data_IF_206578930583
#
_entry.id   IF_206578930583
#
_cell.length_a   1.000
_cell.length_b   1.000
_cell.length_c   1.000
_cell.angle_alpha   90.00
_cell.angle_beta   90.00
_cell.angle_gamma   90.00
#
_symmetry.space_group_name_H-M   'P 1'
#
loop_
_entity.id
_entity.type
_entity.pdbx_description
1 polymer ?
#
# COMPACT_ATOMS: atom_id res chain seq x y z
N UNK A 1 2.88 -17.16 41.46
CA UNK A 1 2.47 -17.46 40.17
C UNK A 1 2.73 -16.37 39.50
N UNK A 2 3.80 -16.28 38.79
CA UNK A 2 3.65 -14.82 37.25
C UNK A 2 2.54 -15.64 36.48
N UNK A 3 1.72 -14.22 36.35
CA UNK A 3 0.39 -14.58 35.47
C UNK A 3 1.25 -13.62 34.06
N UNK A 4 1.27 -14.54 33.25
CA UNK A 4 1.75 -14.78 31.66
C UNK A 4 0.51 -13.68 31.19
N UNK A 5 0.64 -12.41 30.85
CA UNK A 5 -0.70 -11.98 29.54
C UNK A 5 -0.31 -12.44 28.45
N UNK A 6 -1.05 -13.21 27.73
CA UNK A 6 -1.10 -13.68 26.41
C UNK A 6 -1.42 -12.59 26.40
N UNK A 7 -0.51 -11.33 25.21
CA UNK A 7 -0.96 -10.71 24.69
C UNK A 7 -1.10 -11.34 23.56
N UNK A 8 -2.38 -11.68 22.47
CA UNK A 8 -2.74 -11.70 21.69
C UNK A 8 -2.76 -10.26 20.35
N UNK A 9 -1.76 -10.58 19.96
CA UNK A 9 -1.74 -9.43 18.72
C UNK A 9 -2.34 -10.04 17.59
N UNK A 10 -3.77 -8.94 17.54
CA UNK A 10 -4.97 -8.96 16.36
C UNK A 10 -3.99 -8.68 15.42
N UNK A 11 -4.21 -9.47 14.36
CA UNK A 11 -3.28 -9.84 12.98
C UNK A 11 -4.31 -9.67 11.84
N UNK A 12 -5.73 -9.60 12.00
CA UNK A 12 -6.66 -9.44 11.19
C UNK A 12 -6.78 -8.65 9.93
N UNK A 13 -6.43 -7.27 10.66
CA UNK A 13 -5.50 -6.34 9.00
C UNK A 13 -4.38 -6.54 8.66
N UNK A 14 -3.05 -7.75 8.87
CA UNK A 14 -2.28 -8.35 8.52
C UNK A 14 -3.03 -9.19 6.94
N UNK A 15 -3.63 -9.79 7.65
CA UNK A 15 -4.03 -10.80 6.75
C UNK A 15 -5.16 -10.18 5.09
N UNK A 16 -5.92 -9.47 5.97
CA UNK A 16 -6.79 -8.29 4.75
C UNK A 16 -5.84 -7.70 3.90
N UNK A 17 -5.04 -6.88 4.39
CA UNK A 17 -3.83 -6.30 3.63
C UNK A 17 -3.55 -6.66 2.68
N UNK A 18 -2.68 -7.65 3.09
CA UNK A 18 -1.55 -8.88 2.06
C UNK A 18 -3.06 -9.37 0.62
N UNK A 19 -4.53 -9.66 1.61
CA UNK A 19 -5.45 -9.74 0.23
C UNK A 19 -5.97 -9.39 -0.54
N UNK A 20 -5.63 -8.19 -0.27
CA UNK A 20 -6.20 -6.58 -0.83
C UNK A 20 -4.96 -6.63 -1.89
N UNK A 21 -3.79 -6.95 -1.45
CA UNK A 21 -2.40 -6.34 -2.57
C UNK A 21 -2.68 -7.49 -3.43
N UNK A 22 -2.90 -9.13 -3.50
CA UNK A 22 -3.28 -9.82 -4.40
C UNK A 22 -4.40 -9.41 -5.19
N UNK A 23 -5.37 -9.00 -4.85
CA UNK A 23 -6.68 -8.54 -5.76
C UNK A 23 -6.19 -7.20 -6.58
N UNK A 24 -5.16 -6.23 -6.14
CA UNK A 24 -4.53 -5.16 -6.45
C UNK A 24 -3.63 -5.88 -7.56
N UNK A 25 -2.79 -6.52 -7.43
CA UNK A 25 -1.98 -6.71 -8.52
C UNK A 25 -2.61 -7.09 -9.83
N UNK A 26 -3.74 -7.59 -10.06
CA UNK A 26 -4.92 -8.14 -11.51
C UNK A 26 -5.16 -6.93 -12.02
N UNK A 27 -5.11 -5.81 -11.25
CA UNK A 27 -5.44 -4.12 -12.56
C UNK A 27 -4.16 -3.46 -12.92
N UNK A 28 -2.78 -4.37 -12.63
CA UNK A 28 -1.36 -3.48 -13.10
C UNK A 28 -1.22 -3.24 -14.70
N UNK A 29 -1.87 -3.99 -15.53
CA UNK A 29 -2.27 -3.94 -16.68
C UNK A 29 -3.80 -3.74 -17.32
N UNK A 30 -4.39 -3.25 -16.31
CA UNK A 30 -6.06 -2.27 -16.61
C UNK A 30 -5.96 -1.36 -15.58
N UNK A 31 -5.44 -0.19 -15.51
CA UNK A 31 -5.12 0.55 -14.61
C UNK A 31 -6.57 1.61 -14.60
N UNK A 32 -6.90 1.95 -15.61
CA UNK A 32 -7.83 2.75 -15.98
C UNK A 32 -9.14 2.07 -15.20
N UNK A 33 -9.17 0.91 -14.97
CA UNK A 33 -10.31 0.13 -14.28
C UNK A 33 -10.05 0.09 -12.55
N UNK A 34 -9.13 0.41 -12.51
CA UNK A 34 -8.52 0.16 -10.93
C UNK A 34 -8.95 1.90 -10.61
N UNK A 35 -8.88 2.91 -11.48
CA UNK A 35 -9.31 4.32 -11.42
C UNK A 35 -10.60 4.20 -11.49
N UNK A 36 -11.21 3.67 -11.81
CA UNK A 36 -13.03 3.88 -12.11
C UNK A 36 -13.34 3.15 -10.68
N UNK A 37 -12.85 2.30 -10.38
CA UNK A 37 -13.60 1.57 -8.93
C UNK A 37 -13.08 2.39 -7.61
N UNK A 38 -12.02 2.93 -7.76
CA UNK A 38 -11.67 4.59 -6.41
C UNK A 38 -12.41 5.48 -6.78
N UNK A 39 -13.05 6.01 -8.31
CA UNK A 39 -13.98 6.91 -8.18
C UNK A 39 -15.29 6.50 -7.27
N UNK A 40 -15.87 4.78 -7.91
CA UNK A 40 -16.57 4.56 -7.27
C UNK A 40 -16.96 4.23 -5.89
N UNK A 41 -15.32 3.67 -5.09
CA UNK A 41 -15.60 3.46 -3.94
C UNK A 41 -15.80 5.15 -2.72
N UNK A 42 -15.19 6.23 -3.39
CA UNK A 42 -15.97 7.49 -2.52
C UNK A 42 -17.53 8.04 -3.33
N UNK A 43 -18.00 7.35 -3.83
CA UNK A 43 -19.33 8.07 -4.23
C UNK A 43 -19.89 7.09 -3.48
N UNK A 44 -19.69 5.83 -3.41
CA UNK A 44 -20.28 4.55 -2.55
C UNK A 44 -20.37 4.96 -0.80
N UNK A 45 -19.09 5.59 -0.59
CA UNK A 45 -19.18 5.85 0.83
C UNK A 45 -19.56 6.84 1.50
N UNK A 46 -19.41 8.01 0.54
CA UNK A 46 -19.94 9.62 1.00
C UNK A 46 -18.82 10.25 1.12
N UNK A 47 -17.82 9.80 1.55
CA UNK A 47 -16.34 10.26 1.72
C UNK A 47 -15.62 11.01 0.89
N UNK A 48 -15.15 12.19 1.20
CA UNK A 48 -14.65 12.85 0.35
C UNK A 48 -13.32 12.40 -0.73
N UNK A 49 -13.36 12.07 -1.63
CA UNK A 49 -12.05 11.85 -2.54
C UNK A 49 -10.93 13.03 -1.84
N UNK A 50 -9.70 12.63 -1.77
CA UNK A 50 -8.77 13.47 -1.32
C UNK A 50 -7.99 13.66 -3.19
N UNK A 51 -7.01 14.70 -2.85
CA UNK A 51 -6.30 14.65 -4.14
C UNK A 51 -5.38 14.04 -4.90
N UNK A 52 -5.65 13.23 -6.07
CA UNK A 52 -4.98 12.60 -6.34
C UNK A 52 -4.41 13.11 -7.55
N UNK A 53 -4.69 13.79 -8.50
CA UNK A 53 -4.00 14.65 -9.46
C UNK A 53 -4.25 15.82 -9.45
N UNK A 54 -3.64 16.67 -10.58
CA UNK A 54 -3.83 18.14 -10.78
C UNK A 54 -5.95 17.87 -11.71
N UNK A 55 -6.29 19.07 -10.51
CA UNK A 55 -7.29 19.54 -10.96
C UNK A 55 -8.51 17.54 -10.70
N UNK A 56 -8.21 16.83 -10.23
CA UNK A 56 -8.29 15.62 -9.81
C UNK A 56 -8.66 14.50 -11.16
N UNK A 57 -7.77 14.74 -12.55
CA UNK A 57 -7.86 14.15 -13.44
C UNK A 57 -6.76 13.09 -13.27
N UNK A 58 -7.35 12.25 -13.03
CA UNK A 58 -6.68 10.85 -12.73
C UNK A 58 -6.35 9.84 -13.71
N UNK A 59 -4.60 9.71 -14.12
CA UNK A 59 -4.98 9.61 -15.16
C UNK A 59 -3.70 7.93 -15.37
N UNK A 60 -3.44 7.54 -13.98
CA UNK A 60 -2.70 6.67 -13.78
C UNK A 60 -2.44 6.38 -12.34
N UNK A 61 -2.13 5.60 -11.86
CA UNK A 61 -2.13 5.93 -10.39
C UNK A 61 -1.35 4.02 -9.34
N UNK A 62 -0.65 4.22 -8.70
CA UNK A 62 0.23 3.07 -8.42
C UNK A 62 -0.91 2.20 -7.12
N UNK A 63 -0.47 1.01 -7.25
CA UNK A 63 -1.16 0.19 -6.11
C UNK A 63 -1.05 0.63 -4.65
N UNK A 64 -0.05 1.27 -3.57
CA UNK A 64 0.65 1.47 -2.70
C UNK A 64 -0.06 2.34 -2.05
N UNK A 65 -0.64 3.59 -3.04
CA UNK A 65 -1.27 4.60 -3.44
C UNK A 65 -2.80 4.35 -2.71
N UNK A 66 -3.56 3.02 -3.16
CA UNK A 66 -4.75 2.16 -2.86
C UNK A 66 -4.32 2.18 -1.22
N UNK A 67 -3.44 1.64 -0.96
CA UNK A 67 -3.52 1.38 0.48
C UNK A 67 -3.45 3.03 1.60
N UNK A 68 -2.37 3.96 0.63
CA UNK A 68 -2.07 4.95 1.76
C UNK A 68 -3.78 6.04 1.74
N UNK A 69 -4.54 5.60 0.91
CA UNK A 69 -6.33 5.82 0.91
C UNK A 69 -6.83 5.87 2.16
N UNK A 70 -6.57 4.71 2.59
CA UNK A 70 -6.98 4.56 4.19
C UNK A 70 -5.92 4.20 5.28
N UNK A 71 -4.60 4.73 5.14
CA UNK A 71 -3.70 4.67 5.96
C UNK A 71 -3.16 5.86 6.39
N UNK A 72 -4.03 7.45 6.00
CA UNK A 72 -3.45 8.78 6.25
C UNK A 72 -3.53 8.76 7.84
N UNK A 73 -2.56 9.66 8.68
CA UNK A 73 -2.55 10.17 9.85
C UNK A 73 -4.10 10.61 10.46
N UNK A 74 -4.53 11.42 9.53
CA UNK A 74 -6.22 11.63 9.85
C UNK A 74 -7.02 11.07 9.18
N UNK A 75 -7.45 9.73 9.15
CA UNK A 75 -8.23 9.10 9.01
C UNK A 75 -8.87 8.28 10.35
N UNK A 76 -10.30 8.65 10.48
CA UNK A 76 -10.47 7.86 11.73
C UNK A 76 -10.71 6.92 11.58
N UNK A 77 -11.16 5.94 12.58
CA UNK A 77 -11.14 4.79 12.29
C UNK A 77 -12.61 4.12 11.96
N UNK A 78 -13.86 4.73 11.91
CA UNK A 78 -15.13 5.01 11.48
C UNK A 78 -14.89 4.80 10.37
N UNK A 79 -14.25 5.95 9.46
CA UNK A 79 -14.10 5.99 8.04
C UNK A 79 -13.36 5.21 7.41
N UNK A 80 -12.54 4.73 7.91
CA UNK A 80 -11.21 3.85 7.73
C UNK A 80 -12.01 2.37 7.48
N UNK A 81 -12.50 2.08 8.59
CA UNK A 81 -13.48 0.74 8.10
C UNK A 81 -14.61 0.70 7.42
N UNK A 82 -14.97 2.11 7.20
CA UNK A 82 -15.98 2.25 5.31
C UNK A 82 -15.60 2.13 4.47
N UNK A 83 -14.00 2.59 3.92
CA UNK A 83 -13.39 2.12 3.02
C UNK A 83 -13.09 1.20 3.16
N UNK A 84 -12.47 0.08 4.12
CA UNK A 84 -12.05 -0.97 3.70
C UNK A 84 -13.28 -2.00 3.63
N UNK A 85 -14.26 -1.71 3.92
CA UNK A 85 -15.99 -2.65 3.55
C UNK A 85 -16.03 -2.13 1.95
N UNK A 86 -15.95 -1.11 2.01
CA UNK A 86 -16.19 -0.98 0.19
C UNK A 86 -15.20 -1.41 -0.67
N UNK A 87 -13.84 -1.35 0.02
CA UNK A 87 -12.71 -2.13 -0.69
C UNK A 87 -12.86 -4.15 -1.11
N UNK A 88 -13.08 -3.85 -0.03
CA UNK A 88 -13.68 -5.47 0.08
C UNK A 88 -14.58 -6.06 -1.02
N UNK A 89 -15.64 -5.00 -0.91
CA UNK A 89 -16.93 -5.45 -2.23
C UNK A 89 -16.10 -5.68 -3.63
N UNK A 90 -15.05 -4.27 -3.73
CA UNK A 90 -14.81 -3.57 -5.27
C UNK A 90 -14.14 -4.52 -5.43
N UNK A 91 -12.75 -5.05 -4.74
CA UNK A 91 -12.13 -6.02 -5.41
C UNK A 91 -12.03 -7.49 -4.97
N UNK A 92 -13.73 -7.99 -4.32
CA UNK A 92 -14.03 -9.11 -4.14
C UNK A 92 -12.58 -9.95 -3.05
N UNK A 93 -12.53 -9.39 -2.27
CA UNK A 93 -11.61 -9.85 -0.51
C UNK A 93 -12.39 -10.14 0.20
N UNK A 94 -11.95 -11.53 0.55
CA UNK A 94 -12.86 -12.53 1.42
C UNK A 94 -12.49 -12.78 3.02
N UNK A 95 -11.20 -11.96 2.69
CA UNK A 95 -10.32 -11.85 4.12
C UNK A 95 -11.78 -11.17 4.89
N UNK A 96 -11.67 -11.77 6.62
CA UNK A 96 -11.86 -10.69 7.46
C UNK A 96 -12.10 -9.13 7.97
N UNK A 97 -13.06 -8.23 7.71
CA UNK A 97 -12.70 -6.65 8.30
C UNK A 97 -12.16 -6.43 9.23
N UNK A 98 -11.16 -6.08 9.44
CA UNK A 98 -10.17 -5.27 10.77
C UNK A 98 -10.77 -4.12 11.00
N UNK A 99 -10.62 -4.52 12.53
CA UNK A 99 -11.49 -3.71 13.29
C UNK A 99 -10.30 -3.14 14.34
N UNK A 100 -8.99 -3.48 14.52
CA UNK A 100 -8.05 -3.03 15.28
C UNK A 100 -6.81 -2.31 13.95
N UNK A 101 -6.08 -1.33 13.98
CA UNK A 101 -5.29 -1.00 13.13
C UNK A 101 -4.14 -0.31 13.98
N UNK A 102 -4.13 -1.06 15.25
CA UNK A 102 -2.67 -0.50 16.63
C UNK A 102 -1.52 -0.92 15.63
N UNK A 103 -0.26 -0.02 15.83
CA UNK A 103 1.04 -0.68 15.01
C UNK A 103 0.97 -0.32 13.86
N UNK A 104 -0.33 -0.26 13.12
CA UNK A 104 0.18 0.33 11.63
C UNK A 104 0.15 1.11 10.94
N UNK A 105 2.00 1.59 10.44
CA UNK A 105 2.31 3.17 10.02
C UNK A 105 1.24 3.78 9.09
N UNK A 106 1.47 5.23 9.26
CA UNK A 106 0.36 5.67 8.14
C UNK A 106 1.30 7.00 7.67
N UNK A 107 0.95 6.97 6.69
CA UNK A 107 1.49 8.34 5.63
C UNK A 107 0.49 9.74 5.97
N UNK A 108 1.67 10.85 5.94
CA UNK A 108 1.26 12.14 6.18
C UNK A 108 -0.21 12.58 5.11
N UNK A 109 -1.22 13.52 5.57
CA UNK A 109 -2.83 13.66 4.63
C UNK A 109 -1.99 14.20 3.19
N UNK A 110 -1.30 15.26 3.37
CA UNK A 110 -0.71 16.12 2.33
C UNK A 110 -0.41 15.16 0.86
N UNK A 111 -0.07 13.68 1.04
CA UNK A 111 0.57 13.38 0.31
C UNK A 111 0.19 11.74 0.48
N UNK A 112 -1.53 11.83 -0.11
CA UNK A 112 -1.58 10.38 -0.04
C UNK A 112 -0.94 9.38 -1.56
N UNK A 113 -0.86 10.14 -2.32
CA UNK A 113 -0.12 9.56 -3.61
C UNK A 113 1.36 8.97 -3.27
N UNK A 114 1.71 7.99 -3.45
CA UNK A 114 3.29 7.44 -3.88
C UNK A 114 4.06 8.08 -4.86
N UNK A 115 3.52 8.79 -5.63
CA UNK A 115 3.77 9.45 -7.14
C UNK A 115 3.21 10.79 -7.15
N UNK A 116 4.62 11.58 -7.43
CA UNK A 116 4.41 13.02 -7.95
C UNK A 116 3.13 13.52 -9.01
N UNK A 117 2.75 14.10 -8.91
CA UNK A 117 1.63 14.71 -10.04
C UNK A 117 2.20 15.12 -11.52
N UNK A 118 1.64 14.70 -12.32
CA UNK A 118 1.43 15.00 -13.75
C UNK A 118 2.92 15.73 -14.08
N UNK A 119 2.77 17.05 -13.86
CA UNK A 119 4.31 17.69 -13.97
C UNK A 119 5.58 17.49 -13.85
N UNK A 120 5.15 17.21 -12.69
CA UNK A 120 6.64 16.40 -11.60
C UNK A 120 6.63 15.26 -11.56
N UNK A 121 6.14 14.51 -11.98
CA UNK A 121 6.99 13.02 -12.29
C UNK A 121 7.05 12.47 -13.66
N UNK A 122 8.38 11.84 -13.91
CA UNK A 122 8.73 11.07 -14.48
C UNK A 122 7.71 10.21 -14.87
N UNK A 123 7.94 9.39 -16.43
CA UNK A 123 6.87 8.48 -17.21
C UNK A 123 7.05 7.43 -16.64
N UNK A 124 7.90 6.68 -16.20
CA UNK A 124 7.81 5.45 -15.83
C UNK A 124 8.15 5.80 -13.89
N UNK A 125 7.78 6.65 -13.35
CA UNK A 125 7.43 6.51 -12.08
C UNK A 125 6.58 5.27 -11.24
N UNK A 126 5.25 5.61 -11.89
CA UNK A 126 4.21 4.58 -11.72
C UNK A 126 4.35 3.34 -11.81
N UNK A 127 4.83 3.54 -13.34
CA UNK A 127 5.03 1.83 -13.54
C UNK A 127 6.23 1.22 -12.58
N UNK A 128 7.20 2.03 -11.82
CA UNK A 128 8.57 1.32 -11.63
C UNK A 128 7.19 0.90 -10.15
N UNK A 129 6.82 1.92 -9.45
CA UNK A 129 6.19 1.29 -8.44
C UNK A 129 5.54 0.25 -8.07
N UNK A 130 4.33 -0.33 -9.51
CA UNK A 130 4.07 -1.26 -10.12
C UNK A 130 4.77 -2.72 -10.05
N UNK A 131 5.78 -2.73 -10.35
CA UNK A 131 7.27 -3.37 -10.72
C UNK A 131 7.40 -3.89 -9.15
N UNK A 132 7.92 -2.90 -8.47
CA UNK A 132 8.23 -2.96 -6.88
C UNK A 132 7.14 -4.18 -6.52
N UNK A 133 5.85 -3.53 -6.31
CA UNK A 133 4.75 -4.07 -5.60
C UNK A 133 4.35 -5.46 -5.98
N UNK A 134 4.78 -5.85 -7.39
CA UNK A 134 4.82 -7.29 -7.97
C UNK A 134 6.07 -8.04 -7.43
N UNK A 135 7.39 -7.23 -7.39
CA UNK A 135 8.49 -8.24 -6.92
C UNK A 135 8.46 -8.23 -5.69
N UNK A 136 7.86 -7.36 -4.86
CA UNK A 136 7.79 -7.65 -3.41
C UNK A 136 6.89 -8.82 -3.25
N UNK A 137 5.86 -9.14 -3.39
CA UNK A 137 4.75 -9.93 -3.46
C UNK A 137 5.24 -11.32 -3.91
N UNK A 138 6.25 -11.26 -5.10
CA UNK A 138 6.55 -12.80 -5.52
C UNK A 138 8.13 -13.00 -3.99
N UNK A 139 8.98 -11.59 -3.83
CA UNK A 139 9.73 -12.22 -2.91
C UNK A 139 8.70 -12.68 -1.30
N UNK A 140 7.78 -12.34 -1.03
CA UNK A 140 6.94 -12.45 -0.30
C UNK A 140 6.23 -13.90 0.10
N UNK A 141 5.68 -14.26 -1.34
CA UNK A 141 5.80 -16.25 -1.32
C UNK A 141 6.76 -16.74 -1.35
N UNK A 142 7.87 -16.35 -2.29
CA UNK A 142 8.89 -17.09 -2.52
C UNK A 142 10.50 -16.74 -2.14
N UNK A 143 11.18 -16.85 -0.87
CA UNK A 143 12.33 -16.27 -0.32
C UNK A 143 13.77 -16.53 -1.51
N UNK A 144 13.64 -16.80 -1.77
CA UNK A 144 14.73 -17.29 -2.68
C UNK A 144 15.76 -15.92 -3.00
N UNK A 145 17.15 -16.48 -3.25
CA UNK A 145 17.96 -15.24 -2.85
C UNK A 145 17.75 -14.57 -4.89
N UNK A 146 17.06 -15.22 -5.41
CA UNK A 146 17.02 -14.22 -6.57
C UNK A 146 16.11 -13.10 -6.06
N UNK A 147 15.06 -13.77 -5.95
CA UNK A 147 13.99 -12.83 -4.99
C UNK A 147 14.44 -11.92 -4.27
N UNK A 148 15.01 -11.83 -3.53
CA UNK A 148 15.45 -10.97 -2.85
C UNK A 148 16.44 -10.28 -3.35
N UNK A 149 17.37 -10.04 -4.20
CA UNK A 149 17.85 -9.87 -4.72
C UNK A 149 17.58 -8.78 -5.86
N UNK A 150 16.40 -9.25 -6.66
CA UNK A 150 15.39 -8.78 -7.33
C UNK A 150 14.43 -7.92 -6.65
N UNK A 151 13.96 -7.83 -5.38
CA UNK A 151 13.64 -6.83 -4.52
C UNK A 151 14.47 -5.55 -4.03
N UNK A 152 15.91 -5.51 -3.52
CA UNK A 152 16.58 -4.90 -2.95
C UNK A 152 16.98 -4.09 -4.18
N UNK A 153 17.42 -4.30 -5.50
CA UNK A 153 17.46 -3.98 -6.97
C UNK A 153 16.44 -2.86 -7.32
N UNK A 154 15.23 -3.29 -7.07
CA UNK A 154 14.32 -2.33 -7.35
C UNK A 154 13.72 -1.47 -6.52
N UNK A 155 13.98 -1.85 -5.52
CA UNK A 155 13.46 -0.91 -3.96
C UNK A 155 14.64 0.22 -4.29
N UNK A 156 15.65 0.05 -4.72
CA UNK A 156 16.56 1.37 -4.51
C UNK A 156 16.20 2.05 -5.67
N UNK A 157 16.06 1.29 -6.96
CA UNK A 157 15.63 1.68 -8.28
C UNK A 157 14.45 3.03 -7.82
N UNK A 158 13.53 2.46 -6.79
CA UNK A 158 12.35 3.59 -6.54
C UNK A 158 12.57 4.48 -5.82
N UNK A 159 13.26 4.11 -4.36
CA UNK A 159 13.69 4.74 -4.00
C UNK A 159 14.72 6.13 -4.24
N UNK A 160 15.35 5.95 -5.55
CA UNK A 160 16.15 7.15 -6.19
C UNK A 160 15.06 8.08 -7.09
N UNK A 161 13.34 7.78 -6.89
CA UNK A 161 12.62 8.57 -7.81
C UNK A 161 12.56 9.66 -6.40
N UNK A 162 12.37 10.91 -7.17
CA UNK A 162 11.88 11.83 -6.11
C UNK A 162 10.04 11.81 -5.51
N UNK A 163 10.42 12.60 -4.64
CA UNK A 163 8.93 12.47 -3.63
C UNK A 163 8.63 11.12 -3.16
N UNK A 164 9.41 10.30 -3.77
CA UNK A 164 8.53 9.11 -2.43
C UNK A 164 9.24 8.83 -0.49
N UNK A 165 10.58 9.19 -0.57
CA UNK A 165 11.58 9.02 0.52
C UNK A 165 11.15 7.44 1.16
N UNK A 166 11.93 7.51 2.02
CA UNK A 166 12.12 5.84 2.57
C UNK A 166 11.13 5.87 3.53
N UNK A 167 10.57 6.34 4.38
CA UNK A 167 9.44 6.06 5.91
C UNK A 167 8.18 6.11 4.78
N UNK A 168 7.76 6.73 3.80
CA UNK A 168 6.78 6.28 3.01
C UNK A 168 6.33 4.62 2.12
N UNK A 169 7.94 4.56 1.55
CA UNK A 169 7.68 3.41 0.43
C UNK A 169 8.05 2.10 1.61
N UNK A 170 8.56 1.95 2.72
CA UNK A 170 8.55 0.77 3.93
C UNK A 170 7.20 0.91 4.50
N UNK A 171 6.51 1.90 4.77
CA UNK A 171 5.52 2.19 5.17
C UNK A 171 4.45 1.34 3.97
N UNK A 172 4.63 1.46 3.07
CA UNK A 172 3.89 0.38 1.69
C UNK A 172 3.88 -0.53 1.98
N UNK A 173 5.35 -1.05 1.73
CA UNK A 173 5.57 -2.63 2.00
C UNK A 173 5.25 -3.40 3.04
N UNK A 174 5.34 -2.58 4.27
CA UNK A 174 5.17 -3.22 5.53
C UNK A 174 3.24 -3.77 5.66
N UNK A 175 2.27 -2.83 4.76
CA UNK A 175 1.05 -2.80 4.51
C UNK A 175 0.60 -4.02 3.79
N UNK A 176 1.53 -4.33 2.75
CA UNK A 176 1.35 -5.56 1.89
C UNK A 176 1.67 -7.27 2.26
N UNK A 177 3.02 -6.81 3.12
CA UNK A 177 3.67 -7.87 4.18
C UNK A 177 4.36 -7.90 5.31
N UNK A 178 3.40 -7.97 6.07
CA UNK A 178 3.98 -6.91 7.74
C UNK A 178 5.36 -8.02 8.02
N UNK A 179 5.03 -9.41 8.01
CA UNK A 179 5.86 -10.58 8.69
C UNK A 179 7.39 -10.51 7.79
N UNK A 180 7.28 -9.81 6.13
CA UNK A 180 8.40 -9.95 5.46
C UNK A 180 8.98 -8.48 5.54
N UNK A 181 8.44 -7.40 5.69
CA UNK A 181 8.91 -6.03 5.84
C UNK A 181 8.94 -5.34 6.95
N UNK A 182 8.80 -6.08 8.36
CA UNK A 182 8.94 -5.73 9.41
C UNK A 182 10.23 -4.91 9.65
N UNK A 183 11.37 -5.33 9.53
CA UNK A 183 12.50 -4.97 9.47
C UNK A 183 13.34 -3.97 8.26
N UNK A 184 13.01 -3.74 7.35
CA UNK A 184 13.02 -3.02 6.10
C UNK A 184 13.64 -1.78 6.98
N UNK A 185 14.88 -1.55 7.76
CA UNK A 185 15.44 -0.20 7.90
C UNK A 185 16.81 -0.14 6.74
N UNK A 186 17.17 1.43 6.67
CA UNK A 186 17.75 2.19 5.88
C UNK A 186 19.54 1.10 5.71
N UNK A 187 19.64 0.53 6.96
CA UNK A 187 20.90 -0.14 6.85
C UNK A 187 20.97 -1.31 6.28
N UNK A 188 19.69 -2.66 6.06
CA UNK A 188 19.62 -3.79 5.83
C UNK A 188 19.79 -3.91 4.12
N UNK A 189 19.05 -2.76 3.63
CA UNK A 189 18.96 -2.36 2.29
C UNK A 189 20.09 -2.19 1.86
N UNK A 190 21.44 -1.27 2.12
CA UNK A 190 22.37 -0.54 1.26
C UNK A 190 23.45 -1.42 1.39
N UNK A 191 23.85 -2.95 1.73
CA UNK A 191 24.36 -3.71 1.30
C UNK A 191 24.26 -4.73 0.38
N UNK A 192 23.94 -4.61 -0.76
CA UNK A 192 24.07 -5.15 -1.81
C UNK A 192 25.49 -5.48 -2.22
#
# INVERSE_FOLDING_TARGET
>A
GEIKMDYKIDKTWAIFYKALAHKLLEYQNCRDQLIEKIRELYINTQINMPKLEINNEIIDMDPFTVFGLFNKSSMTKKNRIKIIEEMAKLFDVKADIPRNFDGIPTVMNLRATFYNFKNDREAQDIENLWSLFEIALLYSSDKSEDNENNFKRKFNQVMAQPGIGMGKLTSGLFWIDSDTFANLDSRAIWYI
#
